data_IF_424800798213
#
_entry.id   IF_424800798213
#
_cell.length_a   1.000
_cell.length_b   1.000
_cell.length_c   1.000
_cell.angle_alpha   90.00
_cell.angle_beta   90.00
_cell.angle_gamma   90.00
#
_symmetry.space_group_name_H-M   'P 1'
#
loop_
_entity.id
_entity.type
_entity.pdbx_description
1 polymer ?
#
# COMPACT_ATOMS: atom_id res chain seq x y z
N UNK A 1 12.62 0.54 17.21
CA UNK A 1 11.40 -0.42 16.34
C UNK A 1 11.37 0.32 15.23
N UNK A 2 11.49 0.51 13.96
CA UNK A 2 11.06 1.14 12.67
C UNK A 2 9.62 1.65 13.34
N UNK A 3 8.78 2.33 12.68
CA UNK A 3 7.70 2.84 12.91
C UNK A 3 7.11 2.17 12.08
N UNK A 4 5.66 1.06 11.90
CA UNK A 4 4.97 0.73 11.14
C UNK A 4 4.55 1.93 9.82
N UNK A 5 4.50 2.16 9.15
CA UNK A 5 3.60 3.17 8.18
C UNK A 5 2.30 2.51 7.74
N UNK A 6 2.07 1.38 7.77
CA UNK A 6 0.77 0.56 7.32
C UNK A 6 0.58 0.01 9.05
N UNK A 7 -0.56 0.36 9.25
CA UNK A 7 -1.53 -0.06 10.66
C UNK A 7 -1.88 -1.46 10.30
N UNK A 8 -1.69 -2.61 11.06
CA UNK A 8 -1.81 -4.10 10.70
C UNK A 8 -3.53 -4.06 10.35
N UNK A 9 -4.30 -3.48 11.05
CA UNK A 9 -5.44 -3.02 10.45
C UNK A 9 -5.75 -2.97 9.16
N UNK A 10 -5.23 -1.44 8.15
CA UNK A 10 -5.44 -1.63 7.02
C UNK A 10 -4.81 -2.64 6.28
N UNK A 11 -3.74 -3.43 6.29
CA UNK A 11 -3.32 -4.34 5.93
C UNK A 11 -3.95 -5.64 6.05
N UNK A 12 -4.63 -5.99 6.86
CA UNK A 12 -5.48 -6.95 6.66
C UNK A 12 -6.91 -6.56 6.14
N UNK A 13 -7.96 -5.49 5.77
CA UNK A 13 -8.83 -4.73 5.36
C UNK A 13 -8.37 -5.13 3.73
N UNK A 14 -7.31 -4.89 3.34
CA UNK A 14 -6.83 -5.20 1.88
C UNK A 14 -6.59 -6.48 1.36
N UNK A 15 -5.95 -7.47 2.36
CA UNK A 15 -5.97 -8.92 2.21
C UNK A 15 -7.05 -9.19 1.96
N UNK A 16 -8.28 -9.06 3.05
CA UNK A 16 -9.42 -9.64 2.81
C UNK A 16 -9.90 -8.71 1.53
N UNK A 17 -9.96 -7.86 1.05
CA UNK A 17 -10.68 -7.51 0.46
C UNK A 17 -9.80 -7.92 -1.08
N UNK A 18 -8.54 -8.43 -1.15
CA UNK A 18 -8.23 -8.91 -2.22
C UNK A 18 -8.09 -10.66 -2.49
N UNK A 19 -8.77 -10.91 -0.68
CA UNK A 19 -8.96 -12.73 -0.83
C UNK A 19 -10.19 -13.08 0.13
N UNK A 20 -11.19 -12.32 -0.54
CA UNK A 20 -12.58 -12.43 0.20
C UNK A 20 -12.99 -13.50 1.17
N UNK A 21 -12.11 -14.78 0.87
CA UNK A 21 -12.54 -16.09 1.93
C UNK A 21 -11.49 -16.15 3.06
N UNK A 22 -10.64 -15.02 3.44
CA UNK A 22 -9.99 -15.18 4.43
C UNK A 22 -10.77 -14.20 5.60
N UNK A 23 -11.72 -13.15 5.53
CA UNK A 23 -13.04 -12.93 5.99
C UNK A 23 -13.29 -13.87 7.10
N UNK A 24 -13.12 -15.55 6.59
CA UNK A 24 -13.65 -16.04 8.03
C UNK A 24 -12.99 -16.41 9.27
N UNK A 25 -13.31 -16.57 10.25
CA UNK A 25 -12.69 -16.74 11.13
C UNK A 25 -12.09 -17.49 11.55
N UNK A 26 -12.19 -19.15 10.67
CA UNK A 26 -11.47 -20.21 10.58
C UNK A 26 -10.01 -19.93 9.78
N UNK A 27 -10.14 -18.78 8.92
CA UNK A 27 -9.10 -18.23 8.21
C UNK A 27 -7.74 -17.44 9.19
N UNK A 28 -8.12 -17.05 10.16
CA UNK A 28 -7.34 -15.73 11.20
C UNK A 28 -6.09 -16.12 11.00
N UNK A 29 -5.85 -17.74 11.21
CA UNK A 29 -3.73 -18.06 11.00
C UNK A 29 -3.32 -17.44 9.63
N UNK A 30 -4.18 -18.01 8.75
CA UNK A 30 -3.70 -17.67 7.23
C UNK A 30 -4.05 -16.08 6.54
N UNK A 31 -4.36 -15.14 7.34
CA UNK A 31 -4.71 -13.95 7.46
C UNK A 31 -3.51 -13.50 8.11
N UNK A 32 -2.91 -13.29 9.21
CA UNK A 32 -1.82 -13.56 9.69
C UNK A 32 -0.71 -13.58 9.39
N UNK A 33 -0.87 -15.10 8.98
CA UNK A 33 0.23 -15.38 7.80
C UNK A 33 1.11 -14.89 6.91
N UNK A 34 -0.07 -14.38 6.18
CA UNK A 34 -0.34 -13.30 5.27
C UNK A 34 0.16 -12.15 5.16
N UNK A 35 -0.30 -11.50 6.45
CA UNK A 35 0.13 -9.95 6.79
C UNK A 35 1.45 -10.16 7.14
N UNK A 36 2.25 -10.94 8.02
CA UNK A 36 3.28 -10.87 8.74
C UNK A 36 4.22 -11.64 7.68
N UNK A 37 4.17 -12.22 6.43
CA UNK A 37 4.92 -12.26 5.30
C UNK A 37 5.08 -10.80 4.49
N UNK A 38 3.89 -10.11 3.96
CA UNK A 38 3.35 -9.28 3.12
C UNK A 38 3.77 -7.91 3.62
N UNK A 39 3.73 -7.25 4.88
CA UNK A 39 3.97 -6.42 5.23
C UNK A 39 5.27 -5.92 5.58
N UNK A 40 6.34 -6.43 5.06
CA UNK A 40 7.97 -5.57 4.85
C UNK A 40 7.68 -5.35 3.90
N UNK A 41 6.99 -6.01 2.79
CA UNK A 41 7.10 -5.80 1.35
C UNK A 41 6.38 -4.99 1.26
N UNK A 42 5.03 -4.27 1.79
CA UNK A 42 4.50 -3.59 1.58
C UNK A 42 4.94 -1.60 2.45
N UNK A 43 5.52 -2.25 3.52
CA UNK A 43 6.42 -0.61 3.72
C UNK A 43 7.02 -0.49 3.29
N UNK A 44 8.42 -1.37 2.05
CA UNK A 44 9.22 -0.82 1.24
C UNK A 44 8.65 -0.11 0.43
N UNK A 45 7.28 -0.59 -0.34
CA UNK A 45 6.78 0.25 -1.78
C UNK A 45 6.46 1.91 -0.65
N UNK A 46 5.71 1.61 0.01
CA UNK A 46 5.09 2.77 0.41
C UNK A 46 6.10 3.94 0.65
N UNK A 47 7.27 3.50 1.66
CA UNK A 47 8.27 3.88 2.14
C UNK A 47 9.11 4.70 0.62
N UNK A 48 9.04 3.45 -0.33
CA UNK A 48 9.46 4.18 -1.99
C UNK A 48 8.79 5.29 -2.48
N UNK A 49 7.31 5.32 -2.32
CA UNK A 49 6.47 6.53 -2.63
C UNK A 49 6.17 7.35 -1.86
N UNK A 50 6.57 7.17 -0.61
CA UNK A 50 6.86 8.54 0.20
C UNK A 50 8.14 9.19 -0.21
N UNK A 51 9.35 8.59 -0.35
CA UNK A 51 10.44 9.46 -0.29
C UNK A 51 9.92 10.02 -2.03
N UNK A 52 9.49 9.33 -2.87
CA UNK A 52 9.70 9.72 -4.11
C UNK A 52 8.60 11.66 -3.77
N UNK A 53 7.47 11.09 -3.07
CA UNK A 53 6.47 12.20 -2.82
C UNK A 53 7.08 13.23 -2.11
N UNK A 54 8.39 13.30 -1.34
CA UNK A 54 8.77 13.87 -0.26
C UNK A 54 10.02 15.02 -1.45
N UNK A 55 9.92 14.34 -2.65
CA UNK A 55 10.09 14.98 -3.85
C UNK A 55 10.31 16.09 -4.44
N UNK A 56 10.26 17.19 -4.29
CA UNK A 56 9.63 18.54 -5.27
C UNK A 56 9.02 18.31 -6.62
N UNK A 57 10.53 17.57 -7.44
CA UNK A 57 10.65 17.19 -8.68
C UNK A 57 9.46 16.13 -9.35
N UNK A 58 9.55 15.32 -8.25
CA UNK A 58 8.27 14.23 -8.15
C UNK A 58 6.79 14.55 -8.44
N UNK A 59 6.72 15.54 -7.51
CA UNK A 59 5.27 16.21 -7.47
C UNK A 59 4.90 17.38 -8.59
N UNK A 60 5.91 17.68 -9.34
CA UNK A 60 5.96 18.71 -10.17
C UNK A 60 5.52 17.39 -11.75
N UNK A 61 6.30 16.77 -11.45
CA UNK A 61 6.38 15.56 -12.75
C UNK A 61 4.92 15.04 -12.70
N UNK A 62 4.35 14.23 -11.70
CA UNK A 62 3.15 13.94 -11.42
C UNK A 62 2.09 14.96 -11.84
N UNK A 63 1.98 16.09 -11.54
CA UNK A 63 1.10 17.49 -11.87
C UNK A 63 1.37 17.29 -13.46
N UNK A 64 2.31 17.48 -14.20
CA UNK A 64 2.24 17.49 -15.66
C UNK A 64 1.54 16.12 -16.19
N UNK A 65 2.45 15.11 -15.52
CA UNK A 65 1.53 13.96 -16.11
C UNK A 65 -0.08 13.89 -16.25
N UNK A 66 -0.75 13.93 -14.80
CA UNK A 66 -2.17 14.41 -15.01
C UNK A 66 -2.46 15.35 -15.79
N UNK A 67 -2.13 16.42 -15.94
CA UNK A 67 -2.60 17.84 -17.25
C UNK A 67 -2.37 16.96 -18.42
N UNK A 68 -1.44 16.42 -18.80
CA UNK A 68 -1.39 15.43 -19.86
C UNK A 68 -2.34 14.84 -20.33
N UNK A 69 -2.31 13.36 -19.53
CA UNK A 69 -3.74 12.49 -19.48
C UNK A 69 -5.28 13.30 -19.43
N UNK A 70 -5.32 14.65 -18.92
CA UNK A 70 -6.45 15.33 -18.82
C UNK A 70 -6.75 15.87 -20.28
N UNK A 71 -5.63 16.40 -20.67
CA UNK A 71 -5.63 16.43 -22.62
C UNK A 71 -5.48 15.81 -23.29
N UNK A 72 -5.30 15.00 -22.88
CA UNK A 72 -5.24 13.23 -24.33
C UNK A 72 -6.56 12.68 -24.13
N UNK A 73 -7.97 13.72 -23.02
CA UNK A 73 -9.12 12.80 -23.53
C UNK A 73 -10.11 13.68 -24.19
#
# INVERSE_FOLDING_TARGET
MAKQIIPDLVLNDALVTANPRLENPRAEAELKALRDLLAPACEKVISAYAEIANHKSAERAFKRFLQNMISAT
#
